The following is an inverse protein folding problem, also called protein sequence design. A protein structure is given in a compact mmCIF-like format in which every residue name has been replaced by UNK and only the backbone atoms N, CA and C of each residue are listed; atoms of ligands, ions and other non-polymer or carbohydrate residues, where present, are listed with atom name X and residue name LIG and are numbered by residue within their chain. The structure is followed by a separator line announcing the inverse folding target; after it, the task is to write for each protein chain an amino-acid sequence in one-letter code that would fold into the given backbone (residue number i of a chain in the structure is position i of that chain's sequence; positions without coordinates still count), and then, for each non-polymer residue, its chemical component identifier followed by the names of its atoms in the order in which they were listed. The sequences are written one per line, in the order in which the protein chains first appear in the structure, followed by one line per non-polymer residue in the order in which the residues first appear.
data_IF_653210548785
#
_entry.id   IF_653210548785
#
_cell.length_a   1.000
_cell.length_b   1.000
_cell.length_c   1.000
_cell.angle_alpha   90.00
_cell.angle_beta   90.00
_cell.angle_gamma   90.00
#
_symmetry.space_group_name_H-M   'P 1'
#
loop_
_entity.id
_entity.type
_entity.pdbx_description
1 polymer ?
#
# COMPACT_ATOMS: atom_id res chain seq x y z
N UNK A 1 -13.35 12.07 -3.69
CA UNK A 1 -11.81 11.38 -3.05
C UNK A 1 -11.55 11.91 -1.97
N UNK A 2 -11.07 10.79 -1.03
CA UNK A 2 -11.26 10.41 -0.13
C UNK A 2 -12.06 9.76 0.79
N UNK A 3 -13.30 8.82 0.30
CA UNK A 3 -14.31 8.72 1.73
C UNK A 3 -13.42 7.95 2.77
N UNK A 4 -12.76 8.58 3.43
CA UNK A 4 -12.01 8.25 4.66
C UNK A 4 -12.91 8.02 5.98
N UNK A 5 -13.45 9.28 5.95
CA UNK A 5 -14.33 9.27 7.09
C UNK A 5 -15.34 8.00 6.92
N UNK A 6 -16.28 7.17 5.87
CA UNK A 6 -16.71 6.47 5.55
C UNK A 6 -15.95 5.18 5.81
N UNK A 7 -14.69 4.86 5.45
CA UNK A 7 -13.59 3.74 5.73
C UNK A 7 -13.51 3.58 7.48
N UNK A 8 -13.44 4.43 8.00
CA UNK A 8 -13.29 4.91 9.48
C UNK A 8 -14.79 4.13 10.10
N UNK A 9 -15.85 4.16 9.40
CA UNK A 9 -17.02 4.09 10.19
C UNK A 9 -17.12 3.00 10.24
N UNK A 10 -17.11 2.56 8.78
CA UNK A 10 -17.43 0.89 8.42
C UNK A 10 -16.20 0.04 9.37
N UNK A 11 -14.98 0.55 9.57
CA UNK A 11 -14.25 0.02 9.94
C UNK A 11 -14.71 -0.06 11.80
N UNK A 12 -15.15 0.97 12.34
CA UNK A 12 -15.57 1.02 13.53
C UNK A 12 -16.47 0.19 13.98
N UNK A 13 -18.02 0.02 12.94
CA UNK A 13 -18.87 -0.79 12.97
C UNK A 13 -18.50 -2.62 13.19
N UNK A 14 -17.25 -2.11 12.06
CA UNK A 14 -16.92 -3.65 12.01
C UNK A 14 -16.19 -4.60 13.42
N UNK A 15 -15.61 -3.19 14.21
CA UNK A 15 -14.97 -4.06 15.51
C UNK A 15 -15.93 -3.77 16.74
N UNK A 16 -17.00 -3.39 16.54
CA UNK A 16 -18.24 -3.44 17.26
C UNK A 16 -18.36 -1.86 18.26
N UNK A 17 -17.40 -1.07 18.07
CA UNK A 17 -17.44 -0.12 18.84
C UNK A 17 -18.05 1.10 18.83
N UNK A 18 -18.64 1.92 19.55
CA UNK A 18 -19.22 3.21 19.68
C UNK A 18 -18.37 4.18 19.27
N UNK A 19 -18.66 5.29 18.65
CA UNK A 19 -18.62 6.71 18.39
C UNK A 19 -17.53 7.37 19.51
N UNK A 20 -17.89 7.34 21.06
CA UNK A 20 -17.38 7.79 22.35
C UNK A 20 -16.70 6.78 22.57
N UNK A 21 -16.44 5.35 22.07
CA UNK A 21 -15.27 4.88 22.37
C UNK A 21 -14.09 5.07 21.33
N UNK A 22 -14.45 5.27 20.09
CA UNK A 22 -12.86 5.50 19.09
C UNK A 22 -12.65 6.58 20.00
N UNK A 23 -13.70 8.42 20.01
CA UNK A 23 -13.16 9.24 20.57
C UNK A 23 -12.25 9.28 22.00
N UNK A 24 -12.48 8.16 22.38
CA UNK A 24 -11.73 7.76 23.89
C UNK A 24 -10.46 7.22 23.77
N UNK A 25 -10.18 6.32 22.94
CA UNK A 25 -8.94 5.99 22.37
C UNK A 25 -8.43 6.52 21.93
N UNK A 26 -8.66 7.81 20.81
CA UNK A 26 -7.90 8.94 20.12
C UNK A 26 -7.61 10.13 20.97
N UNK A 27 -8.08 10.11 22.54
CA UNK A 27 -7.87 11.93 22.84
C UNK A 27 -9.01 12.46 22.66
N UNK A 28 -10.32 11.71 22.26
CA UNK A 28 -11.02 13.48 21.78
C UNK A 28 -11.97 13.65 22.76
N UNK A 29 -12.49 15.02 23.05
CA UNK A 29 -13.21 14.72 24.20
C UNK A 29 -14.58 14.64 23.98
N UNK A 30 -15.33 14.64 22.91
CA UNK A 30 -16.90 14.37 22.60
C UNK A 30 -16.60 13.08 21.57
N UNK A 31 -17.96 12.17 21.47
CA UNK A 31 -18.11 11.68 20.08
C UNK A 31 -18.48 12.39 18.68
N UNK A 32 -18.84 13.90 19.08
CA UNK A 32 -19.71 14.95 17.74
C UNK A 32 -18.13 15.07 17.04
N UNK A 33 -17.04 15.06 17.77
CA UNK A 33 -15.85 15.02 16.36
C UNK A 33 -15.75 13.79 15.51
N UNK A 34 -15.57 12.27 16.34
CA UNK A 34 -15.98 11.40 14.81
C UNK A 34 -16.78 11.56 14.42
N UNK A 35 -17.98 11.87 14.90
CA UNK A 35 -19.57 12.24 14.34
C UNK A 35 -19.43 12.92 12.78
N UNK A 36 -18.80 14.14 13.36
CA UNK A 36 -18.28 14.44 12.35
C UNK A 36 -17.31 14.39 11.18
N UNK A 37 -16.50 13.53 11.23
CA UNK A 37 -15.39 12.81 10.43
C UNK A 37 -15.64 12.07 9.92
N UNK A 38 -16.54 10.97 10.48
CA UNK A 38 -17.61 9.77 9.85
C UNK A 38 -18.19 10.37 9.09
N UNK A 39 -19.25 11.71 8.79
CA UNK A 39 -19.83 12.03 7.96
C UNK A 39 -19.81 13.14 6.98
N UNK A 40 -18.19 13.13 7.27
CA UNK A 40 -17.16 13.90 6.11
C UNK A 40 -17.39 15.58 5.93
N UNK A 41 -18.14 16.00 7.21
CA UNK A 41 -17.92 17.11 7.38
C UNK A 41 -17.20 17.56 8.01
N UNK A 42 -15.58 17.14 8.77
CA UNK A 42 -14.82 17.56 8.92
C UNK A 42 -13.56 16.46 8.39
N UNK A 43 -12.47 16.77 8.02
CA UNK A 43 -11.88 15.96 7.47
C UNK A 43 -10.71 15.60 8.73
N UNK A 44 -9.96 14.73 8.19
CA UNK A 44 -8.84 14.35 9.30
C UNK A 44 -7.52 15.05 8.99
N UNK A 45 -6.61 15.49 9.88
CA UNK A 45 -5.18 15.83 9.61
C UNK A 45 -4.56 14.78 9.25
N UNK A 46 -3.67 14.78 7.87
CA UNK A 46 -2.41 13.54 7.91
C UNK A 46 -2.04 12.88 8.83
N UNK A 47 -1.27 14.08 9.79
CA UNK A 47 -0.60 13.67 10.77
C UNK A 47 -1.88 12.27 12.43
N UNK A 48 -2.68 12.62 11.94
CA UNK A 48 -3.86 11.87 13.01
C UNK A 48 -3.86 10.85 12.07
N UNK A 49 -4.47 10.01 11.01
CA UNK A 49 -4.24 9.21 9.98
C UNK A 49 -3.72 7.44 10.86
N UNK A 50 -2.08 7.94 11.50
CA UNK A 50 -1.82 6.37 12.03
C UNK A 50 -1.82 6.43 13.06
N UNK A 51 -2.61 7.41 14.01
CA UNK A 51 -3.57 7.32 15.05
C UNK A 51 -5.13 6.78 14.97
N UNK A 52 -5.75 6.86 13.71
CA UNK A 52 -6.57 6.51 13.48
C UNK A 52 -6.91 4.92 13.03
N UNK A 53 -6.19 4.84 12.01
CA UNK A 53 -5.49 3.41 12.20
C UNK A 53 -5.06 2.60 12.67
N UNK A 54 -4.11 2.73 13.96
CA UNK A 54 -4.23 1.99 15.22
C UNK A 54 -5.37 1.86 16.01
N UNK A 55 -6.00 2.85 16.28
CA UNK A 55 -7.06 2.65 16.72
C UNK A 55 -8.16 2.25 16.22
N UNK A 56 -8.11 1.79 15.26
CA UNK A 56 -9.14 0.98 14.13
C UNK A 56 -8.37 -0.39 13.59
N UNK A 57 -7.60 -0.90 14.36
CA UNK A 57 -6.61 -1.96 14.01
C UNK A 57 -6.83 -2.44 12.53
N UNK A 58 -6.54 -1.54 11.75
CA UNK A 58 -5.96 -1.65 10.13
C UNK A 58 -4.83 -0.73 9.63
N UNK A 59 -4.77 -0.22 8.62
CA UNK A 59 -3.77 0.59 7.73
C UNK A 59 -4.04 1.75 7.56
N UNK A 60 -3.24 2.74 7.68
CA UNK A 60 -3.20 4.40 7.14
C UNK A 60 -3.46 3.48 5.35
N UNK A 61 -3.12 2.70 4.60
CA UNK A 61 -3.31 2.57 3.66
C UNK A 61 -4.96 2.24 2.95
N UNK A 62 -5.44 1.80 3.86
CA UNK A 62 -6.50 1.11 4.14
C UNK A 62 -7.80 2.72 4.12
N UNK A 63 -7.70 3.24 5.46
CA UNK A 63 -8.24 4.52 5.07
C UNK A 63 -8.46 5.49 4.24
N UNK A 64 -7.17 5.67 3.56
CA UNK A 64 -6.69 6.56 2.30
C UNK A 64 -7.33 6.04 1.48
N UNK A 65 -7.68 4.62 1.20
CA UNK A 65 -7.91 3.71 0.17
C UNK A 65 -7.41 3.53 -1.23
N UNK A 66 -5.44 3.29 -0.37
CA UNK A 66 -4.70 3.12 -1.60
C UNK A 66 -4.89 1.56 -1.46
N UNK A 67 -5.29 0.74 -0.10
CA UNK A 67 -5.71 -0.73 -0.93
C UNK A 67 -6.77 -0.85 -2.09
N UNK A 68 -7.44 0.05 -2.51
CA UNK A 68 -8.78 -0.61 -3.80
C UNK A 68 -8.17 -0.01 -5.25
N UNK A 69 -6.45 0.81 -4.95
CA UNK A 69 -5.62 0.49 -6.01
C UNK A 69 -5.44 -0.34 -6.48
N UNK A 70 -5.82 -1.12 -7.12
CA UNK A 70 -6.38 -2.73 -7.85
C UNK A 70 -6.60 -1.85 -9.33
N UNK A 71 -6.41 -1.12 -9.49
CA UNK A 71 -5.86 -0.53 -11.41
C UNK A 71 -4.93 -1.30 -11.30
N UNK A 72 -4.67 -2.51 -11.52
CA UNK A 72 -3.71 -3.21 -12.32
C UNK A 72 -2.18 -3.31 -12.41
N UNK A 73 -2.25 -3.63 -10.50
CA UNK A 73 -0.93 -4.73 -10.53
C UNK A 73 -1.52 -6.38 -11.49
N UNK A 74 -0.93 -6.28 -12.64
CA UNK A 74 -0.88 -7.84 -13.07
C UNK A 74 -0.75 -8.46 -11.54
N UNK A 75 -1.93 -9.43 -11.38
CA UNK A 75 -1.99 -10.23 -10.95
C UNK A 75 -0.92 -11.37 -10.60
N UNK A 76 -0.01 -11.48 -9.67
CA UNK A 76 0.86 -12.82 -9.69
C UNK A 76 0.12 -13.80 -10.49
N UNK A 77 0.28 -13.92 -11.85
CA UNK A 77 -0.58 -14.92 -12.46
C UNK A 77 0.29 -16.43 -12.51
N UNK A 78 0.05 -17.26 -10.92
CA UNK A 78 0.98 -17.97 -10.79
C UNK A 78 0.70 -19.41 -11.88
N UNK A 79 0.08 -18.98 -13.28
CA UNK A 79 0.62 -19.32 -14.35
C UNK A 79 1.53 -18.64 -15.26
N UNK A 80 2.59 -17.97 -14.86
CA UNK A 80 4.17 -17.50 -15.19
C UNK A 80 4.01 -19.41 -15.98
N UNK A 81 3.97 -19.90 -17.20
CA UNK A 81 4.69 -21.01 -17.14
C UNK A 81 5.91 -21.49 -16.71
N UNK A 82 6.24 -22.32 -16.19
CA UNK A 82 7.58 -22.95 -15.79
C UNK A 82 8.38 -22.63 -17.16
N UNK A 83 8.60 -21.17 -16.80
CA UNK A 83 9.76 -20.82 -18.43
C UNK A 83 11.18 -20.86 -17.65
N UNK A 84 12.03 -22.27 -18.11
CA UNK A 84 12.69 -22.34 -17.51
C UNK A 84 14.13 -21.49 -17.63
N UNK A 85 13.65 -20.91 -18.98
CA UNK A 85 14.86 -19.33 -19.19
C UNK A 85 14.36 -18.20 -17.42
N UNK A 86 13.83 -18.19 -16.83
CA UNK A 86 13.74 -16.99 -16.06
C UNK A 86 14.05 -17.95 -14.79
N UNK A 87 13.91 -18.73 -14.84
CA UNK A 87 14.69 -20.04 -13.67
C UNK A 87 16.22 -19.72 -14.07
N UNK A 88 16.66 -20.30 -15.02
CA UNK A 88 17.66 -19.94 -15.14
C UNK A 88 18.69 -18.39 -14.28
N UNK A 89 18.00 -17.06 -15.17
CA UNK A 89 18.01 -16.61 -14.99
C UNK A 89 18.21 -15.97 -13.73
N UNK A 90 17.34 -16.25 -12.57
CA UNK A 90 17.28 -15.97 -11.42
C UNK A 90 18.59 -16.60 -10.41
N UNK A 91 18.50 -17.87 -10.95
CA UNK A 91 19.87 -18.65 -9.92
C UNK A 91 20.95 -18.40 -10.80
N UNK A 92 20.97 -17.55 -11.83
CA UNK A 92 22.18 -17.25 -11.78
C UNK A 92 22.65 -15.92 -11.25
N UNK A 93 22.00 -14.95 -11.70
CA UNK A 93 21.62 -13.69 -10.56
C UNK A 93 21.89 -13.92 -9.37
N UNK A 94 21.55 -14.84 -8.64
CA UNK A 94 21.76 -14.93 -7.10
C UNK A 94 23.06 -15.60 -7.06
N UNK A 95 24.12 -16.05 -8.05
CA UNK A 95 25.32 -16.69 -7.44
C UNK A 95 26.48 -15.37 -7.89
N UNK A 96 25.78 -14.16 -8.84
CA UNK A 96 26.64 -12.77 -9.29
C UNK A 96 26.54 -12.26 -8.21
N UNK A 97 28.35 -11.64 -8.36
CA UNK A 97 28.08 -10.38 -7.49
C UNK A 97 27.57 -9.40 -7.74
N UNK A 98 27.12 -7.81 -7.04
CA UNK A 98 26.90 -6.44 -7.79
C UNK A 98 27.16 -6.24 -8.69
N UNK A 99 28.34 -6.23 -8.75
CA UNK A 99 29.44 -5.47 -10.22
C UNK A 99 29.00 -6.29 -11.36
N UNK A 100 28.79 -7.93 -10.93
CA UNK A 100 28.02 -8.61 -12.16
C UNK A 100 26.98 -8.28 -12.43
N UNK A 101 25.61 -8.28 -11.43
CA UNK A 101 24.60 -7.78 -11.40
C UNK A 101 24.15 -6.67 -12.18
N UNK A 102 24.87 -5.58 -11.86
CA UNK A 102 25.15 -4.07 -12.46
C UNK A 102 25.73 -4.39 -13.99
N UNK A 103 26.32 -5.22 -14.53
CA UNK A 103 26.85 -5.54 -15.91
C UNK A 103 25.76 -6.44 -16.79
N UNK A 104 25.25 -7.40 -16.00
CA UNK A 104 23.49 -7.62 -16.40
C UNK A 104 22.61 -6.74 -17.00
N UNK A 105 22.68 -6.02 -15.88
CA UNK A 105 21.53 -4.83 -16.11
C UNK A 105 21.56 -3.81 -17.56
N UNK A 106 23.48 -3.44 -17.28
CA UNK A 106 23.43 -2.78 -18.40
C UNK A 106 23.31 -3.29 -19.90
N UNK A 107 23.35 -4.94 -20.08
CA UNK A 107 22.74 -5.18 -21.21
C UNK A 107 21.64 -5.76 -21.55
N UNK A 108 21.20 -5.60 -20.43
CA UNK A 108 19.56 -5.93 -20.47
C UNK A 108 18.98 -4.37 -21.61
N UNK A 109 18.93 -3.70 -20.29
CA UNK A 109 18.81 -1.49 -20.74
C UNK A 109 19.26 -1.70 -22.00
N UNK A 110 20.65 -1.99 -22.78
CA UNK A 110 20.81 -2.08 -23.96
C UNK A 110 20.48 -2.87 -24.72
N UNK A 111 19.71 -3.39 -24.93
CA UNK A 111 19.18 -4.27 -25.93
C UNK A 111 17.25 -3.99 -25.51
N UNK A 112 16.49 -3.50 -25.09
CA UNK A 112 15.36 -3.32 -24.82
C UNK A 112 15.35 -1.72 -24.87
N UNK A 113 16.03 -0.69 -25.74
CA UNK A 113 15.88 0.64 -25.51
C UNK A 113 13.86 1.00 -25.47
N UNK A 114 13.31 0.66 -25.38
CA UNK A 114 12.09 0.78 -25.52
C UNK A 114 11.12 0.78 -24.35
N UNK A 115 11.83 -0.36 -22.87
CA UNK A 115 10.89 -0.13 -21.73
C UNK A 115 11.09 0.98 -20.82
N UNK A 116 10.46 1.94 -20.03
CA UNK A 116 10.69 2.89 -19.39
C UNK A 116 10.96 2.49 -17.78
N UNK A 117 12.45 2.82 -17.91
CA UNK A 117 13.06 1.72 -17.08
C UNK A 117 13.29 2.55 -15.79
N UNK A 118 12.89 3.81 -15.64
CA UNK A 118 12.55 5.22 -15.04
C UNK A 118 11.53 4.98 -14.36
N UNK A 119 10.19 4.66 -14.53
CA UNK A 119 8.54 4.27 -14.35
C UNK A 119 8.93 3.22 -13.31
N UNK A 120 9.51 2.26 -12.95
CA UNK A 120 10.04 1.13 -12.16
C UNK A 120 10.02 1.28 -10.99
N UNK A 121 9.42 1.86 -10.24
CA UNK A 121 9.22 2.22 -8.73
C UNK A 121 9.56 0.79 -7.81
N UNK A 122 9.63 0.01 -8.39
CA UNK A 122 9.08 -1.68 -7.62
C UNK A 122 10.69 -1.66 -6.60
N UNK A 123 11.69 -0.78 -7.11
CA UNK A 123 13.22 -0.66 -6.26
C UNK A 123 13.11 -0.24 -5.10
N UNK A 124 12.12 0.00 -4.08
CA UNK A 124 12.50 -0.18 -2.53
C UNK A 124 12.31 -1.39 -2.10
N UNK A 125 13.40 -2.41 -1.97
CA UNK A 125 13.13 -3.10 -0.83
C UNK A 125 14.72 -2.53 -0.31
N UNK A 126 13.93 -2.24 0.85
CA UNK A 126 15.05 -1.67 1.60
C UNK A 126 14.26 -1.48 3.21
#
# INVERSE_FOLDING_TARGET
MPEIGKRIRIRREELGITQEELASKLGYKSKTTIAKIENGTNDIVQSKVIEFAQALDTTPAYLMGWTQYNETIPEKNDNIPDDSDLAIIQRERNKMSDKEKTKLMNILKANFDEYNWEDDNSGNIE
#
